data_IF_715647013829
#
_entry.id   IF_715647013829
#
_cell.length_a   1.000
_cell.length_b   1.000
_cell.length_c   1.000
_cell.angle_alpha   90.00
_cell.angle_beta   90.00
_cell.angle_gamma   90.00
#
_symmetry.space_group_name_H-M   'P 1'
#
loop_
_entity.id
_entity.type
_entity.pdbx_description
1 polymer ?
#
# COMPACT_ATOMS: atom_id res chain seq x y z
N UNK A 1 -26.44 10.52 -18.60
CA UNK A 1 -27.85 10.73 -18.23
C UNK A 1 -27.46 10.52 -16.58
N UNK A 2 -28.90 12.23 -16.01
CA UNK A 2 -28.88 12.33 -14.64
C UNK A 2 -29.64 11.27 -14.18
N UNK A 3 -29.17 10.83 -13.33
CA UNK A 3 -29.93 9.53 -12.54
C UNK A 3 -31.57 10.46 -12.01
N UNK A 4 -32.75 9.39 -12.61
CA UNK A 4 -33.71 9.33 -13.09
C UNK A 4 -34.48 9.40 -11.47
N UNK A 5 -35.29 9.91 -10.53
CA UNK A 5 -36.09 10.01 -9.28
C UNK A 5 -36.89 8.27 -9.30
N UNK A 6 -35.86 7.64 -8.43
CA UNK A 6 -36.16 6.46 -8.30
C UNK A 6 -35.30 5.09 -9.02
N UNK A 7 -33.68 5.46 -9.38
CA UNK A 7 -33.04 4.35 -10.00
C UNK A 7 -32.46 4.16 -8.61
N UNK A 8 -31.93 2.62 -8.36
CA UNK A 8 -30.97 1.91 -7.70
C UNK A 8 -29.62 2.27 -7.79
N UNK A 9 -29.02 3.32 -7.21
CA UNK A 9 -27.76 3.63 -7.03
C UNK A 9 -26.69 2.91 -6.00
N UNK A 10 -25.98 2.22 -6.17
CA UNK A 10 -25.00 1.50 -6.00
C UNK A 10 -23.99 2.81 -4.99
N UNK A 11 -23.51 2.15 -3.67
CA UNK A 11 -22.36 2.93 -3.31
C UNK A 11 -21.01 2.43 -3.83
N UNK A 12 -20.36 3.80 -4.04
CA UNK A 12 -18.83 3.69 -4.84
C UNK A 12 -18.36 3.03 -3.41
N UNK A 13 -16.88 2.55 -4.05
CA UNK A 13 -16.06 1.75 -2.99
C UNK A 13 -14.94 2.94 -2.46
N UNK A 14 -14.89 2.63 -1.12
CA UNK A 14 -14.36 4.02 -0.62
C UNK A 14 -13.01 4.35 -1.23
N UNK A 15 -12.39 5.13 -1.21
CA UNK A 15 -11.64 5.88 -2.18
C UNK A 15 -10.16 5.79 -1.81
N UNK A 16 -10.43 6.02 0.09
CA UNK A 16 -9.40 5.62 1.06
C UNK A 16 -8.82 3.92 1.27
N UNK A 17 -10.09 3.15 0.87
CA UNK A 17 -9.47 1.71 0.60
C UNK A 17 -8.95 1.82 -0.42
N UNK A 18 -9.18 2.01 -1.73
CA UNK A 18 -8.83 1.67 -2.74
C UNK A 18 -7.48 2.14 -3.26
N UNK A 19 -7.27 3.49 -3.06
CA UNK A 19 -5.67 4.01 -2.94
C UNK A 19 -5.31 3.27 -1.82
N UNK A 20 -4.90 3.21 -0.94
CA UNK A 20 -4.09 2.22 0.43
C UNK A 20 -3.85 0.61 -0.21
N UNK A 21 -5.00 0.18 -1.01
CA UNK A 21 -4.68 -1.09 -1.29
C UNK A 21 -3.85 -1.23 -1.91
N UNK A 22 -4.06 -0.25 -3.60
CA UNK A 22 -3.22 -0.12 -4.43
C UNK A 22 -2.10 0.16 -4.14
N UNK A 23 -2.07 1.40 -3.25
CA UNK A 23 -0.51 1.58 -2.39
C UNK A 23 0.17 0.40 -2.40
N UNK A 24 -0.02 -0.76 -1.23
CA UNK A 24 0.26 -1.63 -0.34
C UNK A 24 0.39 -3.04 -1.67
N UNK A 25 -0.10 -3.21 -2.75
CA UNK A 25 0.52 -3.95 -3.67
C UNK A 25 1.33 -3.61 -5.16
N UNK A 26 1.21 -2.12 -4.65
CA UNK A 26 2.10 -2.10 -5.55
C UNK A 26 4.07 -1.97 -5.02
N UNK A 27 3.47 -1.86 -3.58
CA UNK A 27 4.87 -2.10 -2.84
C UNK A 27 5.38 -3.78 -2.37
N UNK A 28 4.31 -4.55 -2.67
CA UNK A 28 4.85 -5.88 -2.77
C UNK A 28 5.47 -6.62 -4.16
N UNK A 29 5.05 -6.22 -4.93
CA UNK A 29 5.64 -5.48 -6.65
C UNK A 29 7.69 -5.45 -6.13
N UNK A 30 7.57 -4.11 -5.59
CA UNK A 30 8.91 -3.70 -5.04
C UNK A 30 9.58 -4.39 -4.12
N UNK A 31 9.04 -4.60 -3.33
CA UNK A 31 10.21 -5.81 -2.44
C UNK A 31 10.22 -7.20 -3.08
N UNK A 32 9.57 -7.46 -4.21
CA UNK A 32 10.34 -8.46 -4.96
C UNK A 32 11.83 -7.87 -5.69
N UNK A 33 11.02 -7.14 -6.33
CA UNK A 33 12.20 -6.70 -7.08
C UNK A 33 13.48 -6.09 -6.35
N UNK A 34 13.31 -5.35 -5.04
CA UNK A 34 14.47 -5.31 -4.14
C UNK A 34 15.13 -6.50 -3.87
N UNK A 35 14.27 -7.67 -3.71
CA UNK A 35 14.71 -8.85 -3.49
C UNK A 35 16.06 -9.58 -4.56
N UNK A 36 15.55 -9.14 -5.95
CA UNK A 36 16.10 -9.71 -6.85
C UNK A 36 17.28 -8.85 -6.86
N UNK A 37 17.08 -7.27 -6.47
CA UNK A 37 18.06 -6.52 -6.53
C UNK A 37 20.01 -6.75 -5.59
N UNK A 38 18.77 -7.22 -4.12
CA UNK A 38 19.85 -7.89 -3.08
C UNK A 38 20.45 -9.06 -3.39
N UNK A 39 19.82 -9.91 -4.24
CA UNK A 39 20.37 -11.31 -4.64
C UNK A 39 21.46 -11.36 -5.53
N UNK A 40 20.84 -10.24 -7.20
CA UNK A 40 21.85 -9.90 -7.87
C UNK A 40 22.97 -9.33 -7.24
N UNK A 41 23.09 -8.49 -6.33
CA UNK A 41 24.58 -7.75 -5.75
C UNK A 41 25.26 -8.65 -4.84
N UNK A 42 24.82 -9.66 -4.54
CA UNK A 42 25.20 -10.53 -3.19
C UNK A 42 26.61 -10.58 -3.35
N UNK A 43 27.53 -10.76 -4.62
CA UNK A 43 28.83 -10.78 -4.78
C UNK A 43 29.77 -9.67 -5.18
N UNK A 44 28.95 -8.38 -4.90
CA UNK A 44 29.78 -6.90 -5.31
C UNK A 44 30.03 -6.26 -3.80
N UNK A 45 31.26 -6.10 -4.09
CA UNK A 45 31.70 -5.72 -2.76
C UNK A 45 31.36 -4.50 -2.30
N UNK A 46 31.00 -3.60 -3.23
CA UNK A 46 30.73 -1.64 -3.35
C UNK A 46 29.46 -1.36 -3.12
N UNK A 47 28.76 -2.79 -3.51
CA UNK A 47 26.86 -1.81 -3.92
C UNK A 47 26.32 -2.64 -2.56
N UNK A 48 26.48 -3.01 -1.50
CA UNK A 48 25.78 -3.21 -0.53
C UNK A 48 25.50 -2.46 0.58
N UNK A 49 24.67 -2.55 1.72
CA UNK A 49 23.97 -1.48 2.24
C UNK A 49 24.60 -2.09 3.63
N UNK A 50 24.26 -1.71 4.97
CA UNK A 50 25.13 -1.84 6.00
C UNK A 50 24.61 -3.06 6.56
N UNK A 51 23.20 -3.66 6.23
CA UNK A 51 23.18 -5.21 6.74
C UNK A 51 23.64 -6.16 5.77
N UNK A 52 24.31 -7.09 6.01
CA UNK A 52 23.94 -7.99 4.77
C UNK A 52 23.52 -9.14 5.48
N UNK A 53 22.84 -9.82 4.30
CA UNK A 53 21.78 -11.43 4.70
C UNK A 53 23.47 -12.52 4.15
N UNK A 54 22.88 -13.34 5.40
CA UNK A 54 24.08 -14.41 5.48
C UNK A 54 24.23 -15.81 4.13
N UNK A 55 22.90 -15.73 3.55
CA UNK A 55 22.72 -16.60 2.40
C UNK A 55 21.75 -16.10 1.60
N UNK A 56 21.79 -16.83 0.39
CA UNK A 56 20.63 -16.57 -0.78
C UNK A 56 19.11 -17.06 -0.01
N UNK A 57 19.50 -17.96 0.74
CA UNK A 57 17.94 -18.34 1.15
C UNK A 57 17.52 -17.11 1.92
N UNK A 58 18.28 -16.38 3.01
CA UNK A 58 17.93 -15.25 3.68
C UNK A 58 17.22 -14.39 2.83
N UNK A 59 17.79 -13.97 1.70
CA UNK A 59 17.26 -12.91 1.08
C UNK A 59 15.96 -13.19 0.45
N UNK A 60 15.99 -14.58 -0.16
CA UNK A 60 14.49 -14.88 -0.33
C UNK A 60 13.30 -15.13 0.56
N UNK A 61 13.79 -15.85 1.78
CA UNK A 61 13.08 -15.90 2.66
C UNK A 61 12.74 -14.78 3.31
N UNK A 62 13.30 -13.41 3.52
CA UNK A 62 12.67 -12.16 4.29
C UNK A 62 12.31 -11.46 3.14
N UNK A 63 12.51 -11.11 1.79
CA UNK A 63 11.79 -10.60 0.70
C UNK A 63 10.50 -11.17 0.29
N UNK A 64 10.36 -12.40 0.18
CA UNK A 64 8.96 -13.23 -0.04
C UNK A 64 7.90 -13.13 0.76
N UNK A 65 8.40 -13.15 2.49
CA UNK A 65 7.68 -13.07 3.26
C UNK A 65 7.44 -11.65 3.18
N UNK A 66 7.92 -10.22 3.28
CA UNK A 66 7.36 -9.50 3.64
C UNK A 66 6.93 -9.10 1.88
N UNK A 67 6.89 -9.22 0.58
CA UNK A 67 5.97 -9.20 0.09
C UNK A 67 4.61 -9.92 0.03
N UNK A 68 4.32 -11.31 0.27
CA UNK A 68 2.95 -12.01 0.86
C UNK A 68 2.32 -11.53 1.99
N UNK A 69 2.92 -10.51 2.99
CA UNK A 69 2.47 -9.85 3.99
C UNK A 69 1.75 -8.75 3.40
N UNK A 70 2.99 -8.41 2.44
CA UNK A 70 1.99 -6.45 1.45
C UNK A 70 1.16 -7.11 0.86
N UNK A 71 0.82 -8.20 0.50
CA UNK A 71 -0.48 -8.87 -0.57
C UNK A 71 -1.10 -8.86 0.38
N UNK A 72 -1.16 -9.81 1.30
CA UNK A 72 -2.20 -9.83 2.22
C UNK A 72 -2.58 -8.37 2.95
N UNK A 73 -2.44 -7.61 3.23
CA UNK A 73 -2.40 -6.59 3.83
C UNK A 73 -3.10 -5.61 2.39
N UNK A 74 -2.73 -5.38 1.37
CA UNK A 74 -3.79 -4.76 0.70
C UNK A 74 -4.78 -5.37 0.23
N UNK A 75 -4.93 -6.57 0.90
CA UNK A 75 -6.38 -7.10 0.30
C UNK A 75 -7.05 -6.85 1.81
N UNK A 76 -6.67 -6.49 2.83
CA UNK A 76 -6.72 -6.63 4.22
C UNK A 76 -7.49 -4.95 4.86
N UNK A 77 -6.64 -4.06 4.10
CA UNK A 77 -6.54 -2.78 4.73
C UNK A 77 -7.76 -1.95 5.11
N UNK A 78 -8.81 -2.48 4.57
CA UNK A 78 -10.05 -2.04 5.03
C UNK A 78 -10.65 -2.33 6.09
N UNK A 79 -10.73 -3.53 6.79
CA UNK A 79 -10.72 -3.86 8.26
C UNK A 79 -10.36 -3.10 9.24
N UNK A 80 -11.09 -3.42 10.55
CA UNK A 80 -10.82 -2.91 11.54
C UNK A 80 -9.00 -3.51 11.65
N UNK A 81 -8.07 -2.00 12.08
CA UNK A 81 -6.72 -2.09 12.37
C UNK A 81 -5.90 -2.54 10.70
N UNK A 82 -6.45 -2.67 10.17
CA UNK A 82 -5.95 -2.75 8.46
C UNK A 82 -4.77 -1.62 8.12
N UNK A 83 -5.60 -0.66 8.42
CA UNK A 83 -4.75 1.05 8.54
C UNK A 83 -3.55 0.86 9.31
N UNK A 84 -3.61 -0.08 10.67
CA UNK A 84 -2.33 0.56 11.77
C UNK A 84 -1.57 -0.60 11.07
N UNK A 85 -1.68 -1.48 10.82
CA UNK A 85 -0.89 -2.90 10.00
C UNK A 85 -0.25 -2.44 8.60
N UNK A 86 -1.09 -1.51 7.76
CA UNK A 86 -0.20 -0.54 6.60
C UNK A 86 0.58 0.11 7.14
N UNK A 87 0.72 0.88 8.62
CA UNK A 87 1.59 2.08 8.31
C UNK A 87 2.89 1.45 9.25
N UNK A 88 2.85 0.23 9.89
CA UNK A 88 3.44 -0.41 10.80
C UNK A 88 4.41 -1.41 9.50
N UNK A 89 3.95 -2.01 8.65
CA UNK A 89 4.54 -3.00 7.42
C UNK A 89 5.47 -1.73 7.19
N UNK A 90 5.48 -0.46 7.06
CA UNK A 90 6.43 0.60 6.39
C UNK A 90 7.67 0.61 6.73
N UNK A 91 8.13 0.32 7.98
CA UNK A 91 9.32 0.22 8.90
C UNK A 91 10.24 -0.85 8.14
N UNK A 92 9.24 -2.29 7.91
CA UNK A 92 10.59 -3.32 7.33
C UNK A 92 10.75 -2.92 5.99
N UNK A 93 9.85 -2.49 4.87
CA UNK A 93 10.11 -1.90 3.61
C UNK A 93 11.00 -1.13 3.98
N UNK A 94 11.10 0.28 4.46
CA UNK A 94 12.60 0.81 4.79
C UNK A 94 13.46 0.45 5.30
N UNK A 95 13.31 -0.38 6.18
CA UNK A 95 14.42 -1.54 6.83
C UNK A 95 15.38 -2.07 5.47
N UNK A 96 14.50 -2.02 4.45
CA UNK A 96 15.15 -3.14 3.35
C UNK A 96 16.25 -2.10 2.97
N UNK A 97 16.05 -0.46 2.62
CA UNK A 97 17.33 0.42 2.64
C UNK A 97 18.80 -0.12 2.97
N UNK A 98 18.64 -0.97 4.65
CA UNK A 98 19.71 -1.16 4.74
C UNK A 98 20.33 -2.20 4.15
N UNK A 99 19.70 -3.23 3.48
CA UNK A 99 20.76 -4.60 2.71
C UNK A 99 20.66 -3.85 1.16
N UNK A 100 19.84 -2.78 1.11
CA UNK A 100 20.27 -1.97 -0.10
C UNK A 100 19.99 -0.24 -0.38
N UNK A 101 20.99 0.17 -0.39
CA UNK A 101 20.82 2.01 0.15
C UNK A 101 20.08 2.58 -0.71
N UNK A 102 20.05 2.50 -2.06
CA UNK A 102 19.03 3.22 -2.98
C UNK A 102 17.42 3.31 -2.50
N UNK A 103 16.94 1.85 -2.32
CA UNK A 103 15.51 1.51 -1.36
C UNK A 103 15.47 2.70 -0.48
N UNK A 104 16.07 3.28 0.04
CA UNK A 104 15.62 4.42 1.19
C UNK A 104 14.69 5.23 0.16
N UNK A 105 15.15 5.93 -1.07
CA UNK A 105 14.52 6.84 -1.54
C UNK A 105 12.83 6.29 -2.36
N UNK A 106 13.55 4.70 -2.67
CA UNK A 106 12.52 4.07 -3.05
C UNK A 106 10.99 3.93 -2.29
N UNK A 107 11.29 3.40 -1.25
CA UNK A 107 10.75 3.60 0.24
C UNK A 107 10.15 4.45 0.81
N UNK A 108 11.01 5.40 0.88
CA UNK A 108 10.61 6.38 1.35
C UNK A 108 9.33 7.38 0.21
N UNK A 109 9.81 6.70 -1.03
CA UNK A 109 8.17 7.49 -2.17
C UNK A 109 7.52 6.98 -1.36
N UNK A 110 7.03 5.25 -1.12
CA UNK A 110 5.68 4.18 -0.62
C UNK A 110 5.58 4.69 0.58
N UNK A 111 6.39 5.26 1.48
CA UNK A 111 5.79 5.70 3.05
C UNK A 111 5.21 7.30 2.73
N UNK A 112 5.37 8.12 1.51
CA UNK A 112 5.12 9.22 1.27
C UNK A 112 3.67 8.94 0.54
N UNK A 113 3.63 8.05 -0.59
CA UNK A 113 2.07 7.55 -1.31
C UNK A 113 1.38 6.89 -0.23
N UNK A 114 2.23 5.76 0.99
CA UNK A 114 0.75 5.78 1.96
C UNK A 114 -0.21 6.32 2.87
N UNK A 115 0.80 7.88 3.09
CA UNK A 115 0.24 8.65 3.87
C UNK A 115 -0.68 9.39 2.96
N UNK A 116 0.09 9.92 1.38
CA UNK A 116 -1.07 10.77 0.92
C UNK A 116 -2.54 9.70 0.64
N UNK A 117 -2.47 8.59 0.15
CA UNK A 117 -3.78 7.26 0.58
C UNK A 117 -4.49 7.43 1.44
N UNK A 118 -3.92 7.60 2.63
CA UNK A 118 -4.74 7.60 4.12
C UNK A 118 -5.60 8.99 3.88
N UNK A 119 -4.39 10.25 4.05
CA UNK A 119 -4.96 11.72 3.90
C UNK A 119 -6.45 11.91 3.05
N UNK A 120 -5.53 11.78 1.68
CA UNK A 120 -6.47 12.55 0.35
C UNK A 120 -7.75 11.21 -0.18
N UNK A 121 -7.73 10.39 0.35
CA UNK A 121 -8.92 9.10 0.42
C UNK A 121 -9.44 9.52 1.39
N UNK A 122 -9.06 9.46 2.94
CA UNK A 122 -10.47 10.18 3.79
C UNK A 122 -10.98 11.19 3.47
N UNK A 123 -9.95 12.08 3.10
CA UNK A 123 -10.73 13.85 2.87
C UNK A 123 -12.05 13.26 1.84
N UNK A 124 -11.36 12.62 0.43
CA UNK A 124 -12.93 12.24 -0.74
C UNK A 124 -13.65 11.71 0.16
N UNK A 125 -13.64 10.29 0.56
CA UNK A 125 -14.62 10.29 1.49
C UNK A 125 -15.75 10.63 1.88
N UNK A 126 -15.05 12.02 2.80
CA UNK A 126 -15.98 12.92 3.69
C UNK A 126 -16.91 13.67 3.12
N UNK A 127 -15.69 14.42 1.78
CA UNK A 127 -16.63 15.13 0.34
C UNK A 127 -17.63 14.74 -0.08
N UNK A 128 -17.59 12.93 -0.33
CA UNK A 128 -18.34 12.07 -0.56
C UNK A 128 -19.68 12.17 -0.10
N UNK A 129 -19.44 11.61 1.04
CA UNK A 129 -20.29 11.36 2.53
C UNK A 129 -21.12 13.30 2.82
N UNK A 130 -20.51 14.19 2.65
CA UNK A 130 -20.99 15.40 2.88
C UNK A 130 -22.36 15.71 1.95
N UNK A 131 -21.72 15.44 0.53
CA UNK A 131 -22.72 16.02 -0.41
C UNK A 131 -24.03 14.60 -0.68
N UNK A 132 -23.57 13.53 -0.11
CA UNK A 132 -24.68 12.45 -0.16
C UNK A 132 -25.85 13.12 0.84
N UNK A 133 -25.31 12.95 1.45
CA UNK A 133 -26.18 14.04 3.07
C UNK A 133 -26.87 15.45 2.57
N UNK A 134 -26.14 15.90 1.53
CA UNK A 134 -26.87 17.23 1.10
C UNK A 134 -27.74 16.97 -0.15
N UNK A 135 -27.61 15.82 -0.74
CA UNK A 135 -28.54 15.35 -1.99
C UNK A 135 -29.49 14.28 -2.03
N UNK A 136 -29.93 14.02 -0.79
CA UNK A 136 -30.69 12.84 -0.75
C UNK A 136 -31.34 11.97 -1.79
N UNK A 137 -31.74 12.39 -3.26
CA UNK A 137 -32.32 12.23 -4.35
C UNK A 137 -31.09 11.69 -5.39
N UNK A 138 -29.93 11.81 -5.06
CA UNK A 138 -29.22 11.42 -5.59
C UNK A 138 -27.71 10.31 -4.41
N UNK A 139 -28.17 9.77 -3.74
CA UNK A 139 -27.43 9.53 -2.63
C UNK A 139 -27.76 7.82 -2.81
N UNK A 140 -26.80 7.14 -2.61
CA UNK A 140 -26.82 5.52 -2.81
C UNK A 140 -28.41 5.33 -1.92
N UNK A 141 -29.22 4.61 -2.54
CA UNK A 141 -30.14 4.45 -1.86
C UNK A 141 -30.03 2.47 -1.92
N UNK A 142 -29.42 1.68 -2.27
CA UNK A 142 -29.26 0.57 -2.69
C UNK A 142 -27.84 -0.02 -1.95
N UNK A 143 -28.57 -1.44 -1.21
CA UNK A 143 -27.35 -2.43 -0.43
C UNK A 143 -26.78 -3.38 -0.77
#
# INVERSE_FOLDING_TARGET
MRPSPGDRIKPKKPAKVQFASTTLLLEAFLVVFATLVAYGLRNVPYSRGPLELPNAASIWLVGGVLAVVLLVLSRTVGTPGGYVAGSVVQVPVLAFGLVVPMMFVVGGLFVVLWVVSLRLGGRIDRERAAYDAQHPETAPNAD
#
